data_IF_170701229346
#
_entry.id   IF_170701229346
#
_cell.length_a   1.000
_cell.length_b   1.000
_cell.length_c   1.000
_cell.angle_alpha   90.00
_cell.angle_beta   90.00
_cell.angle_gamma   90.00
#
_symmetry.space_group_name_H-M   'P 1'
#
loop_
_entity.id
_entity.type
_entity.pdbx_description
1 polymer ?
#
# COMPACT_ATOMS: atom_id res chain seq x y z
N UNK A 1 -4.29 -7.61 39.86
CA UNK A 1 -3.69 -7.09 38.83
C UNK A 1 -4.88 -5.76 37.52
N UNK A 2 -4.23 -4.20 37.69
CA UNK A 2 -4.97 -3.33 36.84
C UNK A 2 -4.51 -3.41 35.54
N UNK A 3 -5.35 -4.02 34.51
CA UNK A 3 -5.39 -3.99 33.21
C UNK A 3 -4.98 -2.22 32.51
N UNK A 4 -4.13 -1.96 32.00
CA UNK A 4 -3.88 -0.69 31.56
C UNK A 4 -4.21 -0.66 30.00
N UNK A 5 -5.40 0.04 29.67
CA UNK A 5 -6.15 0.04 28.12
C UNK A 5 -5.39 1.14 27.95
N UNK A 6 -4.17 1.25 26.20
CA UNK A 6 -3.82 2.51 25.73
C UNK A 6 -5.37 2.88 24.79
N UNK A 7 -5.08 3.90 24.78
CA UNK A 7 -6.21 4.41 23.78
C UNK A 7 -4.97 4.82 22.81
N UNK A 8 -6.00 4.13 21.64
CA UNK A 8 -4.96 4.14 20.59
C UNK A 8 -5.09 5.36 19.69
N UNK A 9 -6.12 5.75 20.11
CA UNK A 9 -6.78 7.42 19.30
C UNK A 9 -5.68 8.71 19.48
N UNK A 10 -5.60 8.22 20.54
CA UNK A 10 -3.85 9.54 20.39
C UNK A 10 -2.73 9.54 19.35
N UNK A 11 -2.49 8.33 19.42
CA UNK A 11 -1.20 7.82 18.36
C UNK A 11 -1.01 8.64 17.00
N UNK A 12 -0.63 9.57 17.23
CA UNK A 12 -0.64 10.15 15.69
C UNK A 12 0.89 9.42 14.91
N UNK A 13 0.06 8.87 13.88
CA UNK A 13 1.15 7.85 13.13
C UNK A 13 1.21 9.02 11.74
N UNK A 14 2.80 9.32 11.43
CA UNK A 14 2.67 10.18 10.24
C UNK A 14 2.60 8.83 8.79
N UNK A 15 2.05 9.12 8.13
CA UNK A 15 1.60 8.67 7.06
C UNK A 15 2.89 9.21 6.02
N UNK A 16 4.08 7.90 5.69
CA UNK A 16 5.05 8.25 4.68
C UNK A 16 4.62 7.93 3.01
N UNK A 17 4.09 7.11 2.75
CA UNK A 17 3.46 6.55 1.97
C UNK A 17 2.07 6.03 1.46
N UNK A 18 1.24 6.34 0.32
CA UNK A 18 -0.01 5.65 -0.05
C UNK A 18 0.28 4.42 -0.67
N UNK A 19 -0.98 3.39 -0.91
CA UNK A 19 -1.08 2.60 -1.91
C UNK A 19 -2.23 2.92 -1.95
N UNK A 20 -2.50 3.51 -4.15
CA UNK A 20 -3.60 4.18 -4.40
C UNK A 20 -4.54 3.00 -5.40
N UNK A 21 -5.59 2.69 -5.06
CA UNK A 21 -6.45 2.44 -6.42
C UNK A 21 -6.43 3.47 -7.36
N UNK A 22 -5.94 2.90 -8.37
CA UNK A 22 -6.17 3.44 -9.86
C UNK A 22 -7.13 3.19 -10.85
N UNK A 23 -8.25 2.41 -10.14
CA UNK A 23 -9.80 2.23 -10.85
C UNK A 23 -9.64 2.45 -12.22
N UNK A 24 -9.63 0.83 -12.98
CA UNK A 24 -9.85 0.97 -14.74
C UNK A 24 -8.80 0.73 -15.22
N UNK A 25 -7.50 0.70 -14.76
CA UNK A 25 -6.01 1.02 -14.97
C UNK A 25 -5.50 -0.59 -15.63
N UNK A 26 -4.42 -0.49 -15.94
CA UNK A 26 -3.87 -1.87 -16.34
C UNK A 26 -3.15 -2.40 -15.33
N UNK A 27 -2.44 -2.19 -14.63
CA UNK A 27 -2.08 -2.07 -12.70
C UNK A 27 -3.33 -1.54 -12.16
N UNK A 28 -3.52 -2.58 -11.09
CA UNK A 28 -4.68 -2.25 -10.23
C UNK A 28 -4.60 -0.89 -8.99
N UNK A 29 -3.28 -1.05 -8.62
CA UNK A 29 -2.78 -0.58 -7.71
C UNK A 29 -1.41 0.53 -7.69
N UNK A 30 -1.08 1.56 -7.48
CA UNK A 30 0.08 2.31 -6.87
C UNK A 30 0.55 2.85 -5.90
N UNK A 31 1.82 2.82 -5.48
CA UNK A 31 2.36 2.84 -4.41
C UNK A 31 3.01 3.99 -4.56
N UNK A 32 3.14 5.23 -3.40
CA UNK A 32 3.11 6.75 -3.94
C UNK A 32 4.32 6.99 -2.33
N UNK A 33 5.24 7.66 -2.53
CA UNK A 33 5.69 8.18 -1.72
C UNK A 33 5.48 9.46 -0.89
N UNK A 34 6.11 9.96 0.18
CA UNK A 34 5.81 10.87 1.46
C UNK A 34 5.02 12.13 -0.04
N UNK A 35 6.21 12.34 -0.90
CA UNK A 35 6.03 13.62 -2.04
C UNK A 35 5.04 13.24 -3.12
N UNK A 36 4.14 12.02 -2.71
CA UNK A 36 3.01 11.52 -3.79
C UNK A 36 3.29 10.87 -4.91
N UNK A 37 4.65 11.06 -5.39
CA UNK A 37 5.68 10.61 -6.23
C UNK A 37 5.43 8.79 -6.51
N UNK A 38 5.11 8.01 -7.89
CA UNK A 38 5.25 7.38 -7.83
C UNK A 38 6.58 6.19 -7.62
N UNK A 39 6.38 4.83 -6.52
CA UNK A 39 7.96 4.66 -6.15
C UNK A 39 7.74 3.34 -7.27
N UNK A 40 8.82 4.10 -8.58
CA UNK A 40 9.01 3.32 -9.79
C UNK A 40 9.28 1.21 -9.57
N UNK A 41 10.07 1.20 -8.52
CA UNK A 41 10.33 -0.69 -8.50
C UNK A 41 8.75 -1.20 -8.52
N UNK A 42 8.22 -0.76 -6.90
CA UNK A 42 7.07 -1.47 -6.74
C UNK A 42 6.09 -1.56 -8.35
N UNK A 43 6.06 -0.12 -8.77
CA UNK A 43 5.16 0.07 -9.97
C UNK A 43 5.28 -0.93 -11.34
N UNK A 44 6.71 -1.38 -11.66
CA UNK A 44 7.37 -2.39 -12.22
C UNK A 44 7.46 -3.91 -11.76
N UNK A 45 7.26 -4.17 -10.58
CA UNK A 45 6.68 -5.53 -10.03
C UNK A 45 5.46 -5.26 -9.89
N UNK A 46 4.36 -4.73 -9.77
CA UNK A 46 3.02 -4.78 -10.33
C UNK A 46 2.82 -4.88 -11.60
N UNK A 47 3.40 -4.43 -12.37
CA UNK A 47 3.12 -4.64 -14.13
C UNK A 47 3.29 -6.05 -14.06
N UNK A 48 4.16 -6.46 -13.75
CA UNK A 48 4.81 -7.92 -13.77
C UNK A 48 3.96 -8.80 -13.42
N UNK A 49 3.32 -8.53 -12.11
CA UNK A 49 2.51 -9.25 -11.32
C UNK A 49 1.40 -9.27 -11.85
N UNK A 50 0.37 -8.20 -12.65
CA UNK A 50 -0.61 -8.49 -13.09
C UNK A 50 -0.43 -9.33 -14.95
N UNK A 51 0.71 -8.61 -15.23
CA UNK A 51 0.71 -9.75 -16.12
C UNK A 51 0.84 -11.19 -16.43
N UNK A 52 1.35 -11.63 -15.18
CA UNK A 52 1.64 -13.00 -14.64
C UNK A 52 -0.01 -13.52 -13.98
N UNK A 53 -1.54 -13.01 -14.14
CA UNK A 53 -2.73 -12.94 -13.99
C UNK A 53 -2.62 -13.13 -12.20
N UNK A 54 -1.64 -12.29 -11.51
CA UNK A 54 -2.02 -12.18 -9.81
C UNK A 54 -3.24 -11.60 -9.65
N UNK A 55 -4.03 -12.23 -8.66
CA UNK A 55 -5.18 -10.88 -8.19
C UNK A 55 -4.94 -9.61 -8.03
N UNK A 56 -6.07 -9.01 -8.33
CA UNK A 56 -5.31 -7.50 -7.41
C UNK A 56 -5.78 -7.70 -5.96
N UNK A 57 -6.01 -8.81 -4.92
CA UNK A 57 -6.40 -8.77 -3.49
C UNK A 57 -4.99 -8.89 -3.17
N UNK A 58 -3.86 -10.15 -3.81
CA UNK A 58 -2.57 -10.10 -4.00
C UNK A 58 -1.69 -8.77 -4.09
N UNK A 59 -2.22 -7.78 -4.95
CA UNK A 59 -1.44 -6.74 -5.16
C UNK A 59 -1.13 -6.13 -3.90
N UNK A 60 -2.86 -6.34 -3.58
CA UNK A 60 -2.88 -4.72 -2.44
C UNK A 60 -2.22 -5.62 -1.48
N UNK A 61 -2.07 -6.61 -1.21
CA UNK A 61 -1.68 -7.35 -0.01
C UNK A 61 0.24 -7.25 0.41
N UNK A 62 0.34 -6.95 -1.06
CA UNK A 62 2.30 -6.83 -0.97
C UNK A 62 2.36 -5.44 -0.82
N UNK A 63 1.23 -4.48 -1.46
CA UNK A 63 1.52 -2.74 -1.33
C UNK A 63 1.20 -2.40 -0.14
N UNK A 64 0.40 -3.17 1.04
CA UNK A 64 0.49 -2.68 2.19
C UNK A 64 1.28 -3.35 2.94
N UNK A 65 2.48 -4.02 2.52
CA UNK A 65 3.30 -5.07 3.37
C UNK A 65 4.73 -4.14 3.09
N UNK A 66 4.91 -2.88 2.06
CA UNK A 66 5.49 -1.86 1.66
C UNK A 66 5.41 -0.85 3.06
N UNK A 67 4.28 -0.30 3.55
CA UNK A 67 3.77 0.54 4.17
C UNK A 67 4.31 0.64 5.85
#
# INVERSE_FOLDING_TARGET
>A
MTTVMRDVRLLRVRQIGRLVSTEDGPVPYQLLDVDGSEVRPVSDYFRELTASDYSPHSLRSYGLALL
#
